data_IF_693157415645
#
_entry.id   IF_693157415645
#
_cell.length_a   1.000
_cell.length_b   1.000
_cell.length_c   1.000
_cell.angle_alpha   90.00
_cell.angle_beta   90.00
_cell.angle_gamma   90.00
#
_symmetry.space_group_name_H-M   'P 1'
#
loop_
_entity.id
_entity.type
_entity.pdbx_description
1 polymer ?
#
# COMPACT_ATOMS: atom_id res chain seq x y z
N UNK A 1 12.65 22.30 -50.72
CA UNK A 1 13.48 23.02 -50.55
C UNK A 1 14.03 22.03 -49.69
N UNK A 2 15.54 22.20 -49.99
CA UNK A 2 16.37 21.54 -48.92
C UNK A 2 16.46 21.76 -47.83
N UNK A 3 16.35 21.18 -46.52
CA UNK A 3 16.40 21.24 -45.52
C UNK A 3 17.97 21.40 -44.73
N UNK A 4 18.35 22.99 -44.41
CA UNK A 4 19.98 23.05 -44.24
C UNK A 4 19.84 22.15 -42.94
N UNK A 5 20.86 21.42 -43.02
CA UNK A 5 20.99 20.81 -41.75
C UNK A 5 22.40 21.31 -40.57
N UNK A 6 22.34 21.53 -39.62
CA UNK A 6 23.20 22.09 -38.66
C UNK A 6 23.86 21.11 -38.25
N UNK A 7 25.10 20.90 -39.05
CA UNK A 7 26.53 20.17 -38.31
C UNK A 7 26.30 19.98 -37.16
N UNK A 8 27.03 18.48 -36.47
CA UNK A 8 27.29 18.09 -35.37
C UNK A 8 28.06 19.07 -34.80
N UNK A 9 28.13 20.00 -33.30
CA UNK A 9 28.86 20.93 -33.04
C UNK A 9 28.61 22.48 -33.50
N UNK A 10 27.23 22.47 -34.89
CA UNK A 10 26.85 23.61 -35.26
C UNK A 10 26.30 24.89 -34.04
N UNK A 11 26.00 24.16 -32.89
CA UNK A 11 25.34 24.70 -32.09
C UNK A 11 26.60 24.73 -30.96
N UNK A 12 26.50 25.77 -30.20
CA UNK A 12 27.29 26.09 -29.02
C UNK A 12 26.55 25.33 -27.73
N UNK A 13 27.48 25.13 -27.06
CA UNK A 13 27.05 24.31 -25.53
C UNK A 13 26.14 25.99 -24.80
N UNK A 14 24.75 25.76 -24.01
CA UNK A 14 23.89 26.88 -23.68
C UNK A 14 23.38 27.26 -24.75
N UNK A 15 23.81 27.56 -26.45
CA UNK A 15 23.03 28.18 -27.22
C UNK A 15 21.42 28.10 -27.28
N UNK A 16 20.97 27.12 -26.52
CA UNK A 16 19.74 26.85 -26.84
C UNK A 16 18.66 26.92 -25.32
N UNK A 17 18.38 28.08 -25.50
CA UNK A 17 18.16 28.19 -24.24
C UNK A 17 16.03 27.92 -24.18
N UNK A 18 15.56 28.83 -23.14
CA UNK A 18 13.75 28.41 -23.28
C UNK A 18 13.07 29.29 -24.14
N UNK A 19 13.89 30.41 -24.21
CA UNK A 19 12.93 31.34 -25.45
C UNK A 19 13.22 31.00 -26.74
N UNK A 20 13.77 29.81 -27.47
CA UNK A 20 13.89 29.19 -28.06
C UNK A 20 13.31 28.05 -28.38
N UNK A 21 12.54 27.30 -27.75
CA UNK A 21 11.44 26.91 -27.74
C UNK A 21 10.09 27.18 -27.19
N UNK A 22 9.09 27.18 -28.65
CA UNK A 22 8.17 27.97 -28.89
C UNK A 22 7.12 26.85 -28.50
N UNK A 23 6.34 26.96 -27.78
CA UNK A 23 5.29 26.10 -27.11
C UNK A 23 4.63 25.16 -28.31
N UNK A 24 4.85 25.83 -29.55
CA UNK A 24 4.35 24.73 -30.85
C UNK A 24 5.05 23.41 -30.70
N UNK A 25 6.10 23.28 -30.07
CA UNK A 25 7.70 22.29 -30.09
C UNK A 25 6.29 21.43 -28.94
N UNK A 26 5.69 21.79 -27.94
CA UNK A 26 4.63 20.81 -27.35
C UNK A 26 3.64 20.79 -27.76
N UNK A 27 2.72 21.75 -28.04
CA UNK A 27 0.81 21.72 -28.26
C UNK A 27 1.08 21.47 -29.65
N UNK A 28 1.57 21.74 -30.53
CA UNK A 28 1.64 21.28 -31.82
C UNK A 28 2.06 19.85 -32.33
N UNK A 29 2.44 18.83 -31.19
CA UNK A 29 2.58 17.54 -31.56
C UNK A 29 1.42 16.56 -31.41
N UNK A 30 0.87 15.48 -31.65
CA UNK A 30 -0.31 14.80 -31.12
C UNK A 30 -0.02 14.47 -29.82
N UNK A 31 -1.04 14.43 -29.27
CA UNK A 31 -1.67 14.89 -27.86
C UNK A 31 -1.06 13.01 -27.39
N UNK A 32 -1.02 12.61 -26.76
CA UNK A 32 -0.72 10.93 -26.02
C UNK A 32 -2.52 10.98 -25.45
N UNK A 33 -3.64 9.94 -25.96
CA UNK A 33 -4.33 9.85 -25.73
C UNK A 33 -4.91 8.98 -24.55
N UNK A 34 -3.50 8.41 -24.19
CA UNK A 34 -3.69 7.37 -22.72
C UNK A 34 -3.00 7.29 -21.95
N UNK A 35 -2.74 6.53 -21.12
CA UNK A 35 -1.83 6.90 -19.73
C UNK A 35 -0.29 6.53 -20.12
N UNK A 36 0.60 7.07 -20.29
CA UNK A 36 2.53 6.90 -20.67
C UNK A 36 2.51 5.54 -20.57
N UNK A 37 2.97 5.03 -20.88
CA UNK A 37 3.68 3.40 -20.71
C UNK A 37 4.70 3.51 -19.46
N UNK A 38 4.65 2.47 -18.92
CA UNK A 38 6.57 2.87 -17.71
C UNK A 38 7.89 3.03 -18.55
N UNK A 39 7.66 2.78 -19.76
CA UNK A 39 8.78 3.16 -20.50
C UNK A 39 9.25 4.20 -21.14
N UNK A 40 7.58 5.27 -21.29
CA UNK A 40 7.97 6.81 -21.62
C UNK A 40 8.91 7.81 -20.64
N UNK A 41 9.12 8.56 -21.27
CA UNK A 41 10.62 9.34 -21.09
C UNK A 41 10.20 11.21 -20.92
N UNK A 42 10.17 11.48 -19.79
CA UNK A 42 9.73 13.09 -19.65
C UNK A 42 11.55 13.44 -19.29
N UNK A 43 11.68 14.80 -19.80
CA UNK A 43 12.59 15.47 -19.65
C UNK A 43 13.05 16.24 -18.43
N UNK A 44 13.42 16.39 -17.34
CA UNK A 44 13.35 17.55 -16.11
C UNK A 44 14.55 18.09 -15.94
N UNK A 45 14.60 19.16 -15.29
CA UNK A 45 15.78 19.77 -14.48
C UNK A 45 15.70 19.02 -12.97
N UNK A 46 17.09 18.66 -12.71
CA UNK A 46 17.37 18.15 -11.24
C UNK A 46 18.84 18.89 -11.21
N UNK A 47 18.13 19.44 -10.25
CA UNK A 47 19.14 20.64 -9.55
C UNK A 47 20.03 21.59 -10.95
N UNK A 48 19.70 21.73 -11.78
CA UNK A 48 20.02 22.55 -13.07
C UNK A 48 20.79 21.88 -13.67
N UNK A 49 20.52 20.13 -14.01
CA UNK A 49 21.12 19.37 -15.01
C UNK A 49 19.96 18.93 -15.42
N UNK A 50 20.00 18.63 -16.63
CA UNK A 50 18.73 17.99 -17.54
C UNK A 50 19.40 16.83 -17.56
N UNK A 51 17.66 16.09 -17.11
CA UNK A 51 18.15 14.02 -16.67
C UNK A 51 16.77 13.73 -17.69
N UNK A 52 16.52 12.44 -18.14
CA UNK A 52 15.52 11.92 -18.29
C UNK A 52 14.85 10.86 -16.47
N UNK A 53 13.88 11.11 -16.71
CA UNK A 53 12.66 10.48 -16.01
C UNK A 53 11.67 9.27 -16.86
N UNK A 54 12.01 8.35 -15.97
CA UNK A 54 11.48 7.22 -16.60
C UNK A 54 9.37 7.57 -15.81
N UNK A 55 8.84 7.44 -16.94
CA UNK A 55 6.79 7.62 -16.26
C UNK A 55 6.54 6.55 -15.21
N UNK A 56 7.18 5.34 -15.17
CA UNK A 56 7.72 4.23 -14.07
C UNK A 56 7.49 5.07 -12.87
N UNK A 57 8.23 5.95 -12.33
CA UNK A 57 8.37 6.56 -11.25
C UNK A 57 7.63 7.76 -10.58
N UNK A 58 6.51 8.43 -11.81
CA UNK A 58 5.80 8.97 -11.66
C UNK A 58 4.21 8.17 -10.82
N UNK A 59 4.13 7.29 -11.23
CA UNK A 59 2.57 6.50 -11.23
C UNK A 59 3.01 5.74 -10.45
N UNK A 60 4.18 5.00 -10.01
CA UNK A 60 4.34 3.83 -9.44
C UNK A 60 4.39 4.32 -8.47
N UNK A 61 3.17 4.13 -7.32
CA UNK A 61 2.83 4.46 -6.05
C UNK A 61 2.66 3.47 -5.53
N UNK A 62 3.26 2.79 -4.42
CA UNK A 62 3.22 1.78 -3.96
C UNK A 62 1.65 1.31 -2.55
N UNK A 63 1.16 0.15 -3.39
CA UNK A 63 0.21 -0.67 -2.73
C UNK A 63 -0.16 -1.45 -2.48
N UNK A 64 -0.68 -2.29 -1.80
CA UNK A 64 -0.89 -3.78 -1.61
C UNK A 64 -2.24 -4.02 -0.81
N UNK A 65 -3.17 -4.94 -1.60
CA UNK A 65 -4.45 -5.73 -0.45
C UNK A 65 -3.80 -7.33 -0.47
N UNK A 66 -3.23 -7.29 1.07
CA UNK A 66 -2.94 -8.52 1.31
C UNK A 66 -4.41 -9.26 2.33
N UNK A 67 -4.79 -10.66 2.31
CA UNK A 67 -5.98 -10.96 2.91
C UNK A 67 -5.79 -12.73 3.31
N UNK A 68 -6.38 -13.00 4.14
CA UNK A 68 -6.31 -14.03 4.30
C UNK A 68 -7.01 -15.44 3.51
N UNK A 69 -6.36 -15.90 3.15
CA UNK A 69 -7.10 -17.02 2.13
C UNK A 69 -6.95 -18.01 2.79
N UNK A 70 -8.27 -18.66 3.09
CA UNK A 70 -9.20 -19.66 3.83
C UNK A 70 -8.92 -19.43 5.35
N UNK A 71 -9.58 -20.34 6.25
CA UNK A 71 -9.59 -20.04 7.76
C UNK A 71 -8.14 -20.24 8.06
N UNK A 72 -7.74 -19.03 9.29
CA UNK A 72 -6.95 -18.98 10.05
C UNK A 72 -7.40 -19.85 11.50
N UNK A 73 -7.16 -21.01 11.93
CA UNK A 73 -7.60 -22.20 13.06
C UNK A 73 -7.06 -21.15 14.38
N UNK A 74 -7.40 -21.77 15.48
CA UNK A 74 -6.78 -21.74 16.69
C UNK A 74 -5.64 -20.41 17.36
N UNK A 75 -6.47 -19.41 16.61
CA UNK A 75 -6.09 -17.96 17.07
C UNK A 75 -6.27 -17.88 18.57
N UNK A 76 -4.95 -17.60 19.17
CA UNK A 76 -4.56 -17.84 20.25
C UNK A 76 -5.46 -17.02 21.27
N UNK A 77 -5.92 -17.35 22.55
CA UNK A 77 -6.87 -16.62 23.67
C UNK A 77 -5.90 -15.88 24.55
N UNK A 78 -6.59 -14.64 24.66
CA UNK A 78 -5.43 -13.97 25.70
C UNK A 78 -3.98 -13.18 26.18
N UNK A 79 -3.99 -13.32 24.09
CA UNK A 79 -2.55 -13.03 23.49
C UNK A 79 -3.00 -12.58 22.56
N UNK A 80 -1.63 -11.33 21.99
CA UNK A 80 -1.42 -10.40 20.68
C UNK A 80 -0.58 -11.68 19.95
N UNK A 81 -1.36 -11.96 18.66
CA UNK A 81 -0.93 -12.47 17.36
C UNK A 81 -1.27 -11.77 15.90
N UNK A 82 -0.46 -12.77 15.37
CA UNK A 82 -0.42 -11.86 13.59
C UNK A 82 -1.39 -12.40 12.67
N UNK A 83 -1.94 -11.82 12.52
CA UNK A 83 -3.17 -12.15 11.21
C UNK A 83 -2.35 -12.85 10.10
N UNK A 84 -2.13 -14.29 9.48
CA UNK A 84 -1.06 -14.55 8.77
C UNK A 84 -1.84 -14.57 7.46
N UNK A 85 -1.95 -12.74 6.88
CA UNK A 85 -2.29 -12.53 5.50
C UNK A 85 -1.45 -13.89 4.57
N UNK A 86 -1.74 -14.49 4.25
CA UNK A 86 -1.49 -15.27 3.01
C UNK A 86 -1.54 -15.22 1.54
N UNK A 87 -2.44 -14.41 0.95
CA UNK A 87 -3.02 -14.00 -0.13
C UNK A 87 -2.83 -12.64 -0.55
N UNK A 88 -3.06 -12.86 -1.66
CA UNK A 88 -2.32 -10.96 -2.57
C UNK A 88 -3.60 -11.05 -3.32
N UNK A 89 -4.63 -9.62 -3.24
CA UNK A 89 -5.40 -9.50 -4.15
C UNK A 89 -4.55 -8.66 -5.45
N UNK A 90 -4.10 -7.57 -5.11
CA UNK A 90 -2.88 -6.84 -6.08
C UNK A 90 -2.06 -5.81 -4.83
N UNK A 91 -0.87 -5.82 -5.83
CA UNK A 91 0.38 -4.67 -5.07
C UNK A 91 0.91 -3.83 -6.58
N UNK A 92 1.63 -3.13 -6.18
CA UNK A 92 2.36 -2.74 -7.27
C UNK A 92 3.01 -1.65 -5.90
N UNK A 93 4.79 -1.29 -6.53
CA UNK A 93 5.54 -0.38 -6.00
C UNK A 93 6.36 -0.78 -4.20
N UNK A 94 5.84 -2.14 -4.07
CA UNK A 94 6.03 -2.43 -2.70
C UNK A 94 6.40 -4.11 -2.81
N UNK A 95 6.80 -4.50 -1.59
CA UNK A 95 7.20 -5.97 -1.42
C UNK A 95 5.96 -6.82 -0.57
N UNK A 96 4.96 -7.41 -1.11
CA UNK A 96 4.96 -8.36 -0.52
C UNK A 96 4.89 -9.85 -0.05
N UNK A 97 5.32 -10.35 0.81
CA UNK A 97 5.30 -11.16 2.11
C UNK A 97 4.19 -11.91 2.44
N UNK A 98 3.76 -13.06 1.62
CA UNK A 98 2.65 -13.43 1.81
C UNK A 98 2.43 -14.93 2.65
N UNK A 99 3.71 -15.23 2.47
CA UNK A 99 4.42 -16.89 3.17
C UNK A 99 4.96 -17.32 4.34
N UNK A 100 5.91 -15.95 4.35
CA UNK A 100 6.65 -16.39 5.83
C UNK A 100 6.36 -15.36 6.94
N UNK A 101 6.14 -14.05 6.57
CA UNK A 101 6.41 -12.76 7.78
C UNK A 101 4.84 -11.68 7.36
N UNK A 102 4.44 -12.09 6.43
CA UNK A 102 2.70 -11.76 5.75
C UNK A 102 2.16 -10.14 6.71
N UNK A 103 3.63 -9.81 5.59
CA UNK A 103 3.68 -8.14 5.61
C UNK A 103 4.02 -7.69 4.26
N UNK A 104 3.65 -6.18 4.56
CA UNK A 104 3.98 -5.45 3.19
C UNK A 104 4.86 -4.53 3.44
N UNK A 105 6.31 -4.22 2.15
CA UNK A 105 7.25 -3.13 2.58
C UNK A 105 7.15 -2.50 1.61
N UNK A 106 7.23 -1.12 2.14
CA UNK A 106 6.83 -0.11 0.63
C UNK A 106 7.85 -0.03 -0.26
N UNK A 107 9.16 0.03 -0.33
CA UNK A 107 10.20 0.35 -0.67
C UNK A 107 10.64 2.22 -0.98
N UNK A 108 9.50 2.17 -0.64
CA UNK A 108 9.17 3.84 -1.07
C UNK A 108 9.08 4.30 0.55
N UNK A 109 10.24 5.99 0.96
CA UNK A 109 9.69 6.14 2.02
C UNK A 109 8.21 7.13 1.93
N UNK A 110 7.59 7.39 2.93
CA UNK A 110 5.91 8.32 2.84
C UNK A 110 5.15 8.15 3.72
N UNK A 111 4.01 8.75 3.87
CA UNK A 111 2.65 8.48 4.21
C UNK A 111 1.91 7.57 3.89
N UNK A 112 1.39 6.52 4.43
CA UNK A 112 0.77 5.71 4.12
C UNK A 112 -0.76 5.13 4.88
N UNK A 113 -1.71 5.54 4.10
CA UNK A 113 -2.91 4.62 4.47
C UNK A 113 -3.16 3.41 4.92
N UNK A 114 -3.30 3.18 6.00
CA UNK A 114 -3.43 1.78 6.52
C UNK A 114 -4.91 1.19 7.21
N UNK A 115 -5.07 0.17 6.03
CA UNK A 115 -6.47 -0.17 6.77
C UNK A 115 -6.72 -1.74 6.85
N UNK A 116 -7.23 -2.29 7.90
CA UNK A 116 -7.10 -3.58 8.36
C UNK A 116 -8.61 -3.80 9.02
N UNK A 117 -8.84 -5.33 8.82
CA UNK A 117 -10.06 -5.87 8.99
C UNK A 117 -9.53 -7.30 9.27
N UNK A 118 -10.44 -7.78 10.23
CA UNK A 118 -10.31 -9.05 11.07
C UNK A 118 -11.91 -9.41 11.35
N UNK A 119 -12.20 -10.45 10.53
CA UNK A 119 -13.74 -11.82 10.74
C UNK A 119 -13.07 -12.90 11.79
N UNK A 120 -13.89 -12.86 12.58
CA UNK A 120 -13.41 -13.66 13.86
C UNK A 120 -15.08 -14.65 13.09
N UNK A 121 -14.89 -15.94 13.57
CA UNK A 121 -16.16 -17.09 13.44
C UNK A 121 -16.91 -17.08 14.92
N UNK A 122 -16.53 -16.54 15.96
CA UNK A 122 -17.53 -16.57 16.95
C UNK A 122 -17.19 -15.54 18.23
N UNK A 123 -18.24 -14.97 18.39
CA UNK A 123 -17.91 -13.75 19.75
C UNK A 123 -18.60 -14.11 20.71
N UNK A 124 -18.31 -14.20 22.16
CA UNK A 124 -19.34 -14.75 23.27
C UNK A 124 -19.19 -13.00 23.97
N UNK A 125 -20.57 -12.82 24.31
CA UNK A 125 -21.06 -11.22 25.02
C UNK A 125 -19.71 -11.10 26.43
N UNK A 126 -19.15 -10.00 25.73
CA UNK A 126 -18.52 -9.55 27.12
C UNK A 126 -16.71 -9.27 26.78
N UNK A 127 -16.38 -9.80 25.91
CA UNK A 127 -14.84 -10.48 25.55
C UNK A 127 -14.25 -8.84 25.13
N UNK A 128 -13.06 -8.78 25.19
CA UNK A 128 -12.18 -7.72 24.55
C UNK A 128 -11.72 -8.09 23.28
N UNK A 129 -11.88 -7.47 22.28
CA UNK A 129 -11.42 -7.46 20.81
C UNK A 129 -10.50 -6.77 20.30
N UNK A 130 -8.72 -6.36 19.67
CA UNK A 130 -8.83 -5.49 19.32
C UNK A 130 -7.86 -5.92 18.27
N UNK A 131 -8.17 -5.27 17.01
CA UNK A 131 -7.37 -4.81 16.06
C UNK A 131 -5.80 -3.89 15.77
N UNK A 132 -4.81 -4.20 15.31
CA UNK A 132 -3.98 -3.57 15.83
C UNK A 132 -2.89 -3.88 14.14
N UNK A 133 -2.43 -2.43 13.73
CA UNK A 133 -1.41 -2.70 12.79
C UNK A 133 -0.22 -2.03 13.15
N UNK A 134 0.61 -2.98 13.34
CA UNK A 134 2.16 -3.14 13.35
C UNK A 134 3.11 -2.05 12.35
N UNK A 135 3.73 -1.28 12.57
CA UNK A 135 5.39 -0.97 11.80
C UNK A 135 6.64 -1.41 12.37
N UNK A 136 7.45 -2.04 11.52
CA UNK A 136 8.56 -2.90 12.10
C UNK A 136 8.45 -3.31 13.41
N UNK A 137 7.22 -4.30 13.50
CA UNK A 137 7.78 -4.90 14.84
C UNK A 137 6.92 -4.28 15.91
N UNK A 138 6.34 -2.94 16.01
CA UNK A 138 5.95 -1.82 17.02
C UNK A 138 4.40 -1.86 16.74
N UNK A 139 3.49 -1.51 17.88
CA UNK A 139 2.07 -1.28 17.51
C UNK A 139 1.96 0.06 17.28
N UNK A 140 1.33 0.42 16.14
CA UNK A 140 1.57 2.29 16.03
C UNK A 140 0.30 2.33 15.72
N UNK A 141 -0.73 1.43 14.96
CA UNK A 141 -2.80 1.50 15.33
C UNK A 141 -3.34 0.69 16.25
N UNK A 142 -4.22 1.00 16.99
CA UNK A 142 -5.07 0.32 17.29
C UNK A 142 -6.66 0.39 17.49
N UNK A 143 -7.31 -0.41 16.91
CA UNK A 143 -8.79 -0.48 17.42
C UNK A 143 -9.31 -1.60 18.82
N UNK A 144 -9.67 -0.72 19.45
CA UNK A 144 -10.03 -1.37 20.97
C UNK A 144 -11.93 -1.30 20.28
N UNK A 145 -12.62 -2.60 19.68
CA UNK A 145 -13.72 -3.55 20.02
C UNK A 145 -14.16 -3.99 21.51
N UNK A 146 -15.22 -3.84 21.93
CA UNK A 146 -15.35 -4.20 22.73
C UNK A 146 -17.33 -5.09 22.47
N UNK A 147 -17.08 -6.50 22.22
CA UNK A 147 -18.75 -6.60 21.76
C UNK A 147 -19.38 -6.49 22.81
N UNK A 148 -20.73 -5.77 21.91
CA UNK A 148 -21.57 -5.04 22.93
C UNK A 148 -22.49 -6.34 23.02
N UNK A 149 -22.19 -6.56 25.14
CA UNK A 149 -23.59 -7.14 26.07
C UNK A 149 -23.92 -8.28 25.30
N UNK A 150 -24.35 -8.78 26.20
CA UNK A 150 -25.23 -10.22 26.28
C UNK A 150 -26.26 -10.35 25.28
N UNK A 151 -26.45 -10.71 24.22
CA UNK A 151 -27.35 -11.20 23.12
C UNK A 151 -27.24 -12.67 22.96
N UNK A 152 -28.22 -13.34 23.73
CA UNK A 152 -28.47 -15.10 23.76
C UNK A 152 -27.56 -15.89 22.73
N UNK A 153 -26.59 -16.75 23.25
CA UNK A 153 -26.57 -18.06 22.82
C UNK A 153 -26.75 -18.24 20.96
N UNK A 154 -26.21 -17.38 20.54
CA UNK A 154 -26.02 -17.79 18.84
C UNK A 154 -24.71 -16.83 18.77
N UNK A 155 -23.90 -17.75 18.19
CA UNK A 155 -22.44 -17.33 17.66
C UNK A 155 -22.91 -16.43 16.48
N UNK A 156 -22.44 -15.53 16.49
CA UNK A 156 -22.07 -13.95 15.81
C UNK A 156 -20.93 -13.98 15.16
N UNK A 157 -20.95 -14.46 13.50
CA UNK A 157 -19.68 -13.43 12.79
C UNK A 157 -19.44 -11.98 13.33
N UNK A 158 -18.11 -11.40 13.72
CA UNK A 158 -17.94 -10.42 13.98
C UNK A 158 -16.57 -9.86 13.43
N UNK A 159 -16.50 -8.65 12.66
CA UNK A 159 -15.86 -7.88 12.01
C UNK A 159 -15.04 -6.89 12.23
N UNK A 160 -14.04 -6.59 12.69
CA UNK A 160 -13.45 -5.62 13.45
C UNK A 160 -12.36 -4.65 12.73
N UNK A 161 -12.15 -4.08 12.67
CA UNK A 161 -11.26 -2.69 11.42
C UNK A 161 -10.75 -1.68 12.59
N UNK A 162 -9.77 -1.57 12.09
CA UNK A 162 -8.47 -0.54 12.28
C UNK A 162 -7.75 0.34 11.00
N UNK A 163 -8.18 1.45 11.15
CA UNK A 163 -7.77 2.28 9.85
C UNK A 163 -6.94 3.78 10.52
N UNK A 164 -5.59 3.90 9.72
CA UNK A 164 -4.93 5.11 10.14
C UNK A 164 -4.00 5.59 9.04
N UNK A 165 -2.94 7.07 9.37
CA UNK A 165 -2.05 7.10 8.65
C UNK A 165 -0.80 6.92 9.07
N UNK A 166 0.22 6.41 8.95
CA UNK A 166 1.20 6.12 9.39
C UNK A 166 2.60 5.98 8.11
N UNK A 167 3.62 6.84 9.17
CA UNK A 167 4.80 7.23 8.61
C UNK A 167 5.27 6.11 8.25
N UNK A 168 5.89 5.62 7.03
CA UNK A 168 7.03 4.38 6.83
C UNK A 168 8.15 5.09 6.24
N UNK A 169 9.38 4.87 6.64
CA UNK A 169 10.90 4.64 5.25
C UNK A 169 10.86 3.61 4.45
N UNK A 170 11.53 3.65 3.75
CA UNK A 170 11.36 2.37 2.15
C UNK A 170 11.55 1.14 2.96
N UNK A 171 12.33 0.36 4.32
CA UNK A 171 12.85 -0.45 4.36
C UNK A 171 11.57 -1.23 5.89
N UNK A 172 10.71 0.09 6.09
CA UNK A 172 9.86 -0.43 7.15
C UNK A 172 8.81 -1.04 6.33
N UNK A 173 7.98 -1.98 7.48
CA UNK A 173 7.43 -3.18 7.22
C UNK A 173 5.71 -3.09 8.24
N UNK A 174 4.96 -3.46 7.22
CA UNK A 174 3.71 -3.23 7.60
C UNK A 174 2.54 -4.62 8.08
N UNK A 175 2.14 -5.01 9.34
CA UNK A 175 1.64 -6.34 9.51
C UNK A 175 0.17 -5.99 10.42
N UNK A 176 -0.48 -7.15 9.86
CA UNK A 176 -2.21 -6.67 10.94
C UNK A 176 -1.94 -7.75 12.27
N UNK A 177 -2.11 -7.99 13.21
CA UNK A 177 -2.53 -8.29 14.48
C UNK A 177 -3.59 -8.08 15.03
N UNK A 178 -3.55 -9.00 15.78
CA UNK A 178 -5.16 -9.35 16.50
C UNK A 178 -4.98 -9.40 18.23
N UNK A 179 -6.29 -9.26 18.81
CA UNK A 179 -6.22 -9.90 20.56
C UNK A 179 -7.35 -10.12 20.29
N UNK A 180 -7.72 -11.11 21.12
CA UNK A 180 -8.97 -11.87 21.97
C UNK A 180 -8.50 -12.33 23.21
N UNK A 181 -10.01 -12.02 23.69
CA UNK A 181 -10.29 -12.52 25.13
C UNK A 181 -11.26 -13.71 25.56
N UNK A 182 -11.72 -14.47 24.51
CA UNK A 182 -12.85 -15.33 24.76
C UNK A 182 -12.67 -16.28 25.24
N UNK A 183 -11.58 -16.80 26.06
CA UNK A 183 -11.24 -17.80 26.92
C UNK A 183 -11.03 -18.94 26.36
N UNK A 184 -11.06 -19.24 25.13
CA UNK A 184 -10.72 -20.46 24.26
C UNK A 184 -10.35 -19.71 23.22
N UNK A 185 -9.13 -20.61 22.53
CA UNK A 185 -8.50 -20.36 21.06
C UNK A 185 -10.09 -19.98 20.07
N UNK A 186 -9.77 -19.32 18.59
CA UNK A 186 -11.03 -19.09 18.03
C UNK A 186 -10.30 -19.25 16.67
N UNK A 187 -12.04 -19.30 15.38
CA UNK A 187 -10.59 -19.05 14.52
C UNK A 187 -11.08 -18.04 13.45
N UNK A 188 -10.11 -17.02 12.71
CA UNK A 188 -10.11 -15.83 12.06
C UNK A 188 -10.34 -16.23 10.30
N UNK A 189 -12.02 -16.41 10.29
CA UNK A 189 -12.49 -16.02 8.90
C UNK A 189 -11.75 -15.66 7.97
N UNK A 190 -11.24 -16.54 6.96
CA UNK A 190 -10.61 -15.87 5.71
C UNK A 190 -11.40 -15.09 4.84
N UNK A 191 -10.64 -15.05 3.43
CA UNK A 191 -11.28 -14.10 2.29
C UNK A 191 -10.83 -12.95 2.37
N UNK A 192 -10.97 -12.15 1.22
CA UNK A 192 -10.24 -11.15 0.33
C UNK A 192 -11.50 -9.92 0.92
N UNK A 193 -12.90 -10.07 1.08
CA UNK A 193 -13.63 -9.08 1.72
C UNK A 193 -14.11 -9.37 3.57
N UNK A 194 -13.26 -9.86 3.95
CA UNK A 194 -13.40 -10.16 5.61
C UNK A 194 -11.84 -9.51 6.19
N UNK A 195 -10.70 -10.64 6.03
CA UNK A 195 -10.10 -10.80 6.88
C UNK A 195 -9.02 -10.25 6.02
N UNK A 196 -8.63 -9.00 5.67
CA UNK A 196 -7.14 -8.31 4.82
C UNK A 196 -6.79 -7.31 5.82
N UNK A 197 -5.76 -6.75 5.13
CA UNK A 197 -4.93 -5.58 5.14
C UNK A 197 -4.76 -5.15 3.82
N UNK A 198 -5.12 -3.54 3.70
CA UNK A 198 -4.52 -2.62 2.56
C UNK A 198 -4.12 -1.78 2.99
N UNK A 199 -2.57 -1.28 2.14
CA UNK A 199 -1.56 -0.76 2.47
C UNK A 199 -1.85 0.36 1.24
N UNK A 200 -1.70 1.74 0.89
CA UNK A 200 -1.71 2.61 0.08
C UNK A 200 -0.66 3.88 0.35
N UNK A 201 0.07 4.55 -0.32
CA UNK A 201 0.63 5.67 0.05
C UNK A 201 0.17 6.96 -0.26
N UNK A 202 0.21 7.65 0.57
CA UNK A 202 -0.82 9.20 -0.06
C UNK A 202 0.40 10.10 -0.49
N UNK A 203 1.68 10.29 -0.18
CA UNK A 203 2.39 11.38 -0.03
C UNK A 203 3.83 10.69 -0.15
#
# INVERSE_FOLDING_TARGET
MSKTQIPTGGIADDAISEEHLDATAITGTTALAEQPATTDEILISDAGTLKRLDAVHLFNQPFAQMFRDGNQGSFPNNSTSKVELNGTSFSSGGTVDNSTNHRFTPGVAGKYFCHGSVKFDTGDSNDKINIQIYVSGSQTLENQGTSLGAQSSSARDQNYTVSGIVDLGATDYVELFAFQNQGSSITITGGAGKTFLNVFRIT
#
